data_IF_102544509137
#
_entry.id   IF_102544509137
#
_cell.length_a   1.000
_cell.length_b   1.000
_cell.length_c   1.000
_cell.angle_alpha   90.00
_cell.angle_beta   90.00
_cell.angle_gamma   90.00
#
_symmetry.space_group_name_H-M   'P 1'
#
loop_
_entity.id
_entity.type
_entity.pdbx_description
1 polymer ?
#
# COMPACT_ATOMS: atom_id res chain seq x y z
N UNK A 1 8.35 -12.79 -13.22
CA UNK A 1 7.15 -12.42 -12.65
C UNK A 1 7.59 -11.28 -12.18
N UNK A 2 6.86 -10.39 -12.00
CA UNK A 2 7.15 -9.29 -10.80
C UNK A 2 6.32 -9.37 -10.11
N UNK A 3 6.16 -9.73 -8.49
CA UNK A 3 5.09 -9.79 -7.37
C UNK A 3 4.60 -8.12 -6.82
N UNK A 4 3.41 -7.74 -6.80
CA UNK A 4 3.32 -6.05 -6.67
C UNK A 4 2.00 -6.23 -5.37
N UNK A 5 2.56 -5.55 -4.46
CA UNK A 5 2.42 -5.00 -2.96
C UNK A 5 1.18 -3.60 -3.23
N UNK A 6 -0.10 -3.32 -3.08
CA UNK A 6 -0.71 -1.89 -3.40
C UNK A 6 -1.29 -1.81 -2.21
N UNK A 7 -1.16 -0.98 -1.31
CA UNK A 7 -1.60 -0.52 -0.27
C UNK A 7 -2.17 0.39 -0.54
N UNK A 8 -3.43 1.12 -0.47
CA UNK A 8 -4.46 2.30 -0.65
C UNK A 8 -4.87 2.80 0.92
N UNK A 9 -5.23 3.78 1.15
CA UNK A 9 -5.61 4.54 2.47
C UNK A 9 -5.98 5.68 2.47
N UNK A 10 -7.51 5.72 3.16
CA UNK A 10 -8.21 7.08 2.91
C UNK A 10 -7.92 7.78 4.12
N UNK A 11 -7.32 8.82 5.14
CA UNK A 11 -7.58 9.46 5.96
C UNK A 11 -8.62 9.92 6.54
N UNK A 12 -9.04 9.86 7.46
CA UNK A 12 -10.39 11.06 8.12
C UNK A 12 -10.15 12.20 8.22
N UNK A 13 -8.85 13.08 8.70
CA UNK A 13 -8.55 13.91 8.20
C UNK A 13 -7.12 14.54 7.61
N UNK A 14 -7.35 15.71 6.92
CA UNK A 14 -6.24 16.05 5.72
C UNK A 14 -4.71 15.78 6.76
N UNK A 15 -4.64 16.66 8.07
CA UNK A 15 -3.98 16.49 8.93
C UNK A 15 -3.41 15.05 9.11
N UNK A 16 -3.99 14.42 8.88
CA UNK A 16 -3.22 13.23 9.72
C UNK A 16 -2.15 12.74 8.74
N UNK A 17 -2.32 13.38 7.45
CA UNK A 17 -0.76 13.06 6.35
C UNK A 17 0.23 13.23 7.24
N UNK A 18 0.34 14.54 7.94
CA UNK A 18 1.82 15.10 8.52
C UNK A 18 2.59 13.94 9.60
N UNK A 19 1.14 13.07 10.14
CA UNK A 19 1.45 11.72 11.03
C UNK A 19 1.58 10.85 10.39
N UNK A 20 1.26 10.44 9.44
CA UNK A 20 1.61 9.39 8.49
C UNK A 20 2.74 9.23 7.30
N UNK A 21 3.08 10.38 7.34
CA UNK A 21 4.10 11.00 6.25
C UNK A 21 5.48 10.09 6.55
N UNK A 22 6.11 10.75 7.88
CA UNK A 22 7.08 10.25 8.08
C UNK A 22 7.62 8.62 7.97
N UNK A 23 6.61 8.08 9.08
CA UNK A 23 6.45 6.35 8.89
C UNK A 23 6.58 5.77 7.67
N UNK A 24 5.60 6.42 6.71
CA UNK A 24 5.60 6.09 5.43
C UNK A 24 6.97 6.06 4.28
N UNK A 25 7.31 7.52 4.81
CA UNK A 25 8.48 7.57 3.93
C UNK A 25 9.77 6.36 4.73
N UNK A 26 9.86 5.90 5.83
CA UNK A 26 10.76 4.90 6.46
C UNK A 26 10.68 3.91 5.94
N UNK A 27 9.37 3.45 5.76
CA UNK A 27 9.07 2.33 5.12
C UNK A 27 9.34 2.11 3.71
N UNK A 28 9.38 2.80 2.81
CA UNK A 28 9.86 2.95 1.58
C UNK A 28 11.22 3.47 1.17
N UNK A 29 11.67 3.66 2.36
CA UNK A 29 13.12 3.67 2.55
C UNK A 29 13.78 2.13 2.68
N UNK A 30 13.26 1.60 3.35
CA UNK A 30 13.35 0.48 3.97
C UNK A 30 13.14 -0.40 2.87
N UNK A 31 12.09 -0.30 1.94
CA UNK A 31 11.47 -1.37 1.01
C UNK A 31 12.40 -1.27 -0.19
N UNK A 32 13.04 0.02 -0.70
CA UNK A 32 13.79 0.30 -1.22
C UNK A 32 15.56 -0.36 -1.57
N UNK A 33 15.61 -0.60 -0.10
CA UNK A 33 17.14 -1.28 0.49
C UNK A 33 16.56 -2.76 0.86
N UNK A 34 15.48 -3.00 1.18
CA UNK A 34 15.41 -4.69 0.75
C UNK A 34 15.48 -5.19 0.01
N UNK A 35 16.47 -6.79 -0.29
CA UNK A 35 16.87 -8.01 -1.24
C UNK A 35 15.73 -7.96 -1.77
N UNK A 36 15.70 -7.90 -2.73
CA UNK A 36 14.23 -8.39 -4.20
C UNK A 36 13.07 -7.67 -4.37
N UNK A 37 13.59 -6.17 -3.71
CA UNK A 37 12.82 -4.98 -3.89
C UNK A 37 12.72 -4.51 -5.41
N UNK A 38 12.47 -4.16 -6.29
CA UNK A 38 12.38 -4.25 -7.78
C UNK A 38 12.27 -2.84 -7.54
N UNK A 39 11.19 -2.02 -7.24
CA UNK A 39 10.86 -0.51 -7.08
C UNK A 39 9.44 -0.21 -6.06
N UNK A 40 9.59 0.64 -5.70
CA UNK A 40 8.92 1.28 -4.43
C UNK A 40 8.20 2.74 -4.71
N UNK A 41 7.32 2.77 -4.77
CA UNK A 41 6.58 4.33 -4.86
C UNK A 41 5.56 4.63 -3.71
N UNK A 42 5.32 5.94 -3.75
CA UNK A 42 4.44 6.28 -2.98
C UNK A 42 3.34 7.63 -4.01
N UNK A 43 2.00 7.36 -3.63
CA UNK A 43 1.53 8.38 -4.42
C UNK A 43 -0.16 8.45 -4.18
N UNK A 44 -0.86 10.13 -4.68
CA UNK A 44 -2.14 10.17 -4.37
C UNK A 44 -3.01 10.20 -5.41
N UNK A 45 -3.87 9.42 -5.65
CA UNK A 45 -4.94 9.44 -6.85
C UNK A 45 -5.99 8.99 -5.89
N UNK A 46 -7.25 10.82 -6.58
CA UNK A 46 -8.07 11.23 -5.87
C UNK A 46 -7.61 11.62 -4.36
N UNK A 47 -8.37 10.53 -3.53
CA UNK A 47 -8.60 10.89 -2.22
C UNK A 47 -7.76 9.96 -1.73
N UNK A 48 -7.55 8.88 -2.20
CA UNK A 48 -6.57 8.18 -1.59
C UNK A 48 -5.50 7.95 -2.05
N UNK A 49 -4.48 7.60 -0.77
CA UNK A 49 -2.92 7.81 -0.81
C UNK A 49 -3.03 6.32 -0.88
N UNK A 50 -1.63 5.76 -2.08
CA UNK A 50 -1.49 4.41 -2.30
C UNK A 50 0.47 4.75 -1.72
N UNK A 51 0.55 3.27 -1.37
CA UNK A 51 2.06 2.50 -1.45
C UNK A 51 1.95 1.34 -2.11
N UNK A 52 3.50 1.66 -3.20
CA UNK A 52 3.26 0.36 -4.12
C UNK A 52 4.56 -0.14 -4.02
N UNK A 53 4.69 -1.37 -3.49
CA UNK A 53 6.85 -2.55 -4.24
C UNK A 53 5.92 -3.19 -4.91
N UNK A 54 7.38 -3.29 -5.49
CA UNK A 54 7.24 -4.48 -6.28
C UNK A 54 8.53 -5.02 -5.92
N UNK A 55 8.51 -6.38 -6.34
CA UNK A 55 9.48 -7.82 -5.65
C UNK A 55 9.89 -8.73 -6.87
N UNK A 56 10.93 -9.36 -6.89
CA UNK A 56 10.98 -10.56 -7.66
C UNK A 56 10.80 -11.55 -7.04
N UNK A 57 10.09 -11.93 -5.91
CA UNK A 57 9.90 -13.15 -5.17
C UNK A 57 8.55 -12.66 -4.05
N UNK A 58 7.74 -13.82 -4.23
CA UNK A 58 6.44 -13.23 -3.62
C UNK A 58 7.23 -13.37 -1.59
N UNK A 59 7.81 -14.33 -1.57
CA UNK A 59 8.10 -15.05 -0.11
C UNK A 59 8.83 -13.59 -0.01
N UNK A 60 9.69 -13.19 -0.77
CA UNK A 60 10.23 -11.64 -0.08
C UNK A 60 9.62 -10.67 0.01
N UNK A 61 8.35 -10.57 -0.61
CA UNK A 61 7.37 -9.50 -0.60
C UNK A 61 6.22 -9.83 0.54
N UNK A 62 5.86 -11.20 0.64
CA UNK A 62 5.47 -11.27 2.20
C UNK A 62 5.89 -10.88 3.57
N UNK A 63 7.55 -11.77 3.19
CA UNK A 63 8.09 -10.98 4.63
C UNK A 63 8.29 -9.43 4.95
N UNK A 64 8.46 -8.79 3.78
CA UNK A 64 8.64 -7.58 4.12
C UNK A 64 6.95 -6.27 4.60
N UNK A 65 6.16 -7.14 4.20
CA UNK A 65 4.70 -6.97 4.59
C UNK A 65 4.83 -7.22 5.97
N UNK A 66 4.96 -8.34 6.53
CA UNK A 66 5.08 -8.69 8.18
C UNK A 66 5.53 -8.01 8.66
N UNK A 67 7.15 -7.77 8.35
CA UNK A 67 7.72 -6.73 9.44
C UNK A 67 7.66 -5.38 8.86
N UNK A 68 7.04 -4.52 8.03
CA UNK A 68 6.27 -3.28 8.10
C UNK A 68 5.40 -2.93 8.48
N UNK A 69 4.27 -4.37 8.87
CA UNK A 69 2.60 -4.02 9.31
C UNK A 69 3.01 -3.78 10.90
N UNK A 70 3.78 -5.32 11.37
CA UNK A 70 4.07 -5.31 12.82
C UNK A 70 5.01 -4.09 13.16
N UNK A 71 5.90 -3.46 12.49
CA UNK A 71 6.64 -2.67 13.65
C UNK A 71 6.33 -1.11 13.53
N UNK A 72 5.76 -0.42 12.17
CA UNK A 72 5.81 0.61 11.94
C UNK A 72 4.28 1.20 11.76
N UNK A 73 3.24 0.53 11.25
CA UNK A 73 1.75 0.88 11.01
C UNK A 73 1.28 0.55 12.18
N UNK A 74 1.41 0.66 13.61
CA UNK A 74 0.98 0.61 14.84
C UNK A 74 -0.19 1.29 15.03
N UNK A 75 -1.06 0.89 15.82
CA UNK A 75 -1.99 1.30 16.11
C UNK A 75 -2.52 2.88 16.36
N UNK A 76 -1.26 3.89 16.31
CA UNK A 76 -1.62 5.18 15.16
C UNK A 76 -1.50 5.17 14.44
N UNK A 77 -1.50 4.93 13.33
CA UNK A 77 -1.65 4.96 12.45
C UNK A 77 -3.42 4.40 11.71
N UNK A 78 -3.23 3.51 12.25
CA UNK A 78 -4.86 3.02 11.87
C UNK A 78 -5.65 3.60 12.62
N UNK A 79 -5.45 4.38 13.88
CA UNK A 79 -6.29 5.46 14.27
C UNK A 79 -6.86 7.01 12.92
N UNK A 80 -5.99 6.82 12.78
CA UNK A 80 -5.85 8.15 11.39
C UNK A 80 -6.86 7.36 10.55
N UNK A 81 -6.53 6.17 9.74
CA UNK A 81 -7.37 5.94 8.32
C UNK A 81 -8.81 5.91 8.42
N UNK A 82 -9.38 5.95 7.89
CA UNK A 82 -10.64 6.17 7.53
C UNK A 82 -11.14 4.91 6.94
N UNK A 83 -10.01 4.31 5.65
CA UNK A 83 -10.24 2.97 5.08
C UNK A 83 -8.52 2.72 5.11
N UNK A 84 -8.88 1.45 4.87
CA UNK A 84 -6.94 0.67 4.42
C UNK A 84 -7.46 -0.46 3.45
N UNK A 85 -6.82 -1.03 2.45
CA UNK A 85 -7.10 -2.24 1.62
C UNK A 85 -5.62 -2.13 1.15
N UNK A 86 -5.19 -3.40 1.35
CA UNK A 86 -3.89 -3.51 0.68
C UNK A 86 -4.31 -4.59 -0.43
N UNK A 87 -3.94 -4.87 -1.59
CA UNK A 87 -4.15 -5.98 -2.27
C UNK A 87 -2.36 -6.65 -2.81
N UNK A 88 -2.35 -7.79 -3.22
CA UNK A 88 -0.87 -8.14 -3.91
C UNK A 88 -1.24 -8.95 -5.30
N UNK A 89 -1.00 -9.11 -6.44
CA UNK A 89 -0.59 -9.61 -7.26
C UNK A 89 0.60 -9.86 -7.97
N UNK A 90 0.55 -10.98 -9.04
CA UNK A 90 1.68 -10.81 -10.05
C UNK A 90 1.44 -10.35 -11.17
N UNK A 91 2.25 -9.20 -12.07
CA UNK A 91 2.35 -9.00 -13.45
C UNK A 91 3.78 -9.33 -13.67
N UNK A 92 3.07 -9.74 -15.31
CA UNK A 92 4.38 -9.71 -16.42
C UNK A 92 5.75 -9.00 -16.50
N UNK A 93 4.82 -7.28 -16.30
CA UNK A 93 6.34 -6.52 -16.25
C UNK A 93 5.75 -5.24 -15.00
N UNK A 94 6.53 -4.66 -14.97
CA UNK A 94 6.65 -3.39 -13.88
C UNK A 94 5.46 -2.64 -14.27
N UNK A 95 4.20 -2.78 -13.23
CA UNK A 95 3.14 -1.80 -13.86
C UNK A 95 3.09 0.01 -13.41
N UNK A 96 2.63 0.49 -14.71
CA UNK A 96 2.58 1.84 -13.60
C UNK A 96 1.72 2.50 -12.70
N UNK A 97 1.88 3.37 -12.19
CA UNK A 97 0.78 4.05 -11.19
C UNK A 97 -0.46 3.89 -11.81
N UNK A 98 -1.26 3.91 -12.76
CA UNK A 98 -2.54 4.09 -13.35
C UNK A 98 -2.59 2.53 -12.93
N UNK A 99 -2.09 1.51 -13.92
CA UNK A 99 -2.34 0.30 -14.05
C UNK A 99 -2.22 -0.64 -12.57
N UNK A 100 -1.67 -0.05 -11.46
CA UNK A 100 -1.26 -0.43 -10.14
C UNK A 100 -2.60 0.37 -9.11
N UNK A 101 -3.21 1.68 -9.75
CA UNK A 101 -4.68 2.11 -9.16
C UNK A 101 -5.62 1.10 -9.75
N UNK A 102 -5.34 0.73 -11.21
CA UNK A 102 -6.70 -0.06 -11.39
C UNK A 102 -6.75 -1.52 -11.10
N UNK A 103 -5.86 -2.04 -10.77
CA UNK A 103 -6.10 -3.60 -10.31
C UNK A 103 -5.94 -3.29 -8.57
N UNK A 104 -5.62 -2.31 -7.77
CA UNK A 104 -6.96 -1.93 -6.52
C UNK A 104 -8.15 -1.83 -6.55
N UNK A 105 -8.46 -1.15 -6.99
CA UNK A 105 -9.96 -0.83 -7.70
C UNK A 105 -10.72 -1.42 -7.92
N UNK A 106 -10.02 -2.74 -8.54
CA UNK A 106 -10.92 -4.10 -9.55
C UNK A 106 -11.20 -5.06 -8.06
N UNK A 107 -9.83 -5.03 -7.11
CA UNK A 107 -10.12 -5.72 -5.75
C UNK A 107 -10.80 -5.32 -4.88
N UNK A 108 -11.04 -4.03 -4.60
CA UNK A 108 -11.69 -3.52 -3.85
C UNK A 108 -13.13 -3.73 -3.99
N UNK A 109 -13.34 -3.43 -5.45
CA UNK A 109 -14.58 -3.55 -5.59
C UNK A 109 -15.35 -4.93 -5.51
N UNK A 110 -14.47 -6.25 -5.62
CA UNK A 110 -14.45 -7.42 -5.67
C UNK A 110 -15.09 -7.86 -4.04
N UNK A 111 -14.30 -7.20 -3.18
CA UNK A 111 -14.78 -6.81 -2.19
C UNK A 111 -16.13 -6.12 -1.59
N UNK A 112 -16.78 -5.84 -2.49
CA UNK A 112 -18.30 -4.90 -2.09
C UNK A 112 -17.18 -3.49 -1.67
N UNK A 113 -16.08 -2.62 -1.94
CA UNK A 113 -15.64 -1.63 -1.54
C UNK A 113 -15.44 -1.52 -0.07
N UNK A 114 -15.26 -2.65 0.77
CA UNK A 114 -15.12 -2.81 2.04
C UNK A 114 -13.39 -3.09 2.29
N UNK A 115 -12.63 -2.49 2.84
CA UNK A 115 -11.44 -2.66 3.55
C UNK A 115 -11.69 -3.40 4.94
N UNK A 116 -9.99 -3.23 5.45
CA UNK A 116 -9.90 -3.21 6.56
C UNK A 116 -10.11 -2.84 7.88
N UNK A 117 -10.10 -1.13 7.47
CA UNK A 117 -10.52 -0.35 8.22
C UNK A 117 -11.84 0.33 8.28
N UNK A 118 -12.34 0.34 6.94
CA UNK A 118 -13.50 0.72 6.24
C UNK A 118 -13.88 0.80 5.12
N UNK A 119 -14.80 1.43 4.72
CA UNK A 119 -15.53 1.76 3.60
C UNK A 119 -14.63 2.69 2.41
N UNK A 120 -14.38 1.79 1.42
CA UNK A 120 -13.81 3.03 0.01
C UNK A 120 -15.14 3.81 -0.51
N UNK A 121 -14.49 5.16 -0.12
CA UNK A 121 -15.20 6.36 -1.00
C UNK A 121 -14.65 6.59 -2.16
N UNK A 122 -15.07 5.99 -3.59
CA UNK A 122 -14.48 6.25 -4.27
C UNK A 122 -14.82 7.61 -5.24
#
# INVERSE_FOLDING_TARGET
>A
MIYVSIGGMQLKRWTGYFRIILPTMRVLKAAKRAEGCIHADTFKAGNVFFAVSAWDSKERMQEFARAGLHGQLTDMAMDQMAMFFNHSQAFDDLPDRKACVAAWEAAIAARNGKGTVGNYRG
#
